data_IF_943131285435
#
_entry.id   IF_943131285435
#
_cell.length_a   1.000
_cell.length_b   1.000
_cell.length_c   1.000
_cell.angle_alpha   90.00
_cell.angle_beta   90.00
_cell.angle_gamma   90.00
#
_symmetry.space_group_name_H-M   'P 1'
#
loop_
_entity.id
_entity.type
_entity.pdbx_description
1 polymer ?
#
# COMPACT_ATOMS: atom_id res chain seq x y z
N UNK A 1 13.75 10.13 13.40
CA UNK A 1 14.67 10.62 14.17
C UNK A 1 15.39 11.68 13.28
N UNK A 2 15.99 11.41 11.88
CA UNK A 2 16.11 13.14 11.06
C UNK A 2 15.02 13.50 10.61
N UNK A 3 14.11 13.00 10.23
CA UNK A 3 12.51 13.93 9.65
C UNK A 3 11.60 14.17 10.86
N UNK A 4 12.32 13.74 12.16
CA UNK A 4 11.10 14.14 13.24
C UNK A 4 10.17 12.93 13.11
N UNK A 5 10.45 11.97 12.57
CA UNK A 5 9.51 11.11 12.95
C UNK A 5 9.58 9.76 13.43
N UNK A 6 8.88 9.42 14.35
CA UNK A 6 8.72 8.95 15.75
C UNK A 6 8.52 7.41 15.46
N UNK A 7 9.29 6.04 15.54
CA UNK A 7 9.37 5.21 15.33
C UNK A 7 8.46 4.42 16.59
N UNK A 8 7.62 3.53 15.73
CA UNK A 8 6.89 2.52 16.69
C UNK A 8 6.96 0.87 16.20
N UNK A 9 6.97 0.38 17.45
CA UNK A 9 6.88 -0.77 17.11
C UNK A 9 6.38 -2.09 17.42
N UNK A 10 5.58 -2.66 16.56
CA UNK A 10 4.63 -3.88 17.15
C UNK A 10 4.65 -4.42 18.39
N UNK A 11 3.79 -4.63 19.17
CA UNK A 11 3.92 -5.17 20.81
C UNK A 11 4.12 -6.33 20.24
N UNK A 12 4.73 -7.32 21.49
CA UNK A 12 5.10 -8.04 21.57
C UNK A 12 3.54 -9.20 21.79
N UNK A 13 3.12 -10.21 20.89
CA UNK A 13 1.86 -11.30 21.25
C UNK A 13 0.68 -10.28 20.94
N UNK A 14 1.49 -9.34 19.72
CA UNK A 14 0.01 -8.39 19.53
C UNK A 14 -0.14 -8.69 17.63
N UNK A 15 -0.46 -9.92 16.90
CA UNK A 15 -0.49 -9.77 15.66
C UNK A 15 -1.26 -8.77 14.64
N UNK A 16 -2.78 -8.21 15.13
CA UNK A 16 -3.09 -7.20 14.75
C UNK A 16 -2.50 -6.17 14.30
N UNK A 17 -1.34 -5.80 14.78
CA UNK A 17 -0.62 -4.68 14.78
C UNK A 17 -0.21 -4.36 13.36
N UNK A 18 -0.12 -5.38 12.80
CA UNK A 18 0.80 -5.29 11.62
C UNK A 18 -0.48 -5.83 10.16
N UNK A 19 -1.41 -6.19 10.88
CA UNK A 19 -2.44 -6.75 9.68
C UNK A 19 -2.74 -6.45 8.51
N UNK A 20 -2.46 -5.00 8.59
CA UNK A 20 -3.10 -4.35 7.48
C UNK A 20 -1.96 -4.26 6.12
N UNK A 21 -0.60 -4.16 6.75
CA UNK A 21 0.63 -4.11 5.93
C UNK A 21 0.72 -5.67 5.55
N UNK A 22 0.25 -6.43 6.12
CA UNK A 22 0.78 -8.07 5.76
C UNK A 22 -0.44 -8.18 4.83
N UNK A 23 -1.72 -7.75 4.90
CA UNK A 23 -2.98 -8.05 4.36
C UNK A 23 -2.14 -7.51 2.74
N UNK A 24 -1.22 -5.89 2.48
CA UNK A 24 -1.44 -5.06 1.79
C UNK A 24 0.23 -6.28 0.75
N UNK A 25 1.18 -6.59 1.68
CA UNK A 25 2.09 -7.16 0.98
C UNK A 25 2.13 -8.53 0.24
N UNK A 26 0.94 -9.07 1.14
CA UNK A 26 0.04 -10.70 0.93
C UNK A 26 0.11 -10.59 -0.47
N UNK A 27 -1.05 -9.09 -0.98
CA UNK A 27 -1.83 -8.62 -2.11
C UNK A 27 -0.77 -8.43 -3.79
N UNK A 28 0.64 -7.79 -3.08
CA UNK A 28 1.49 -7.20 -3.53
C UNK A 28 2.29 -8.72 -4.14
N UNK A 29 2.51 -9.27 -3.65
CA UNK A 29 3.31 -10.82 -3.54
C UNK A 29 2.19 -11.46 -4.71
N UNK A 30 0.96 -12.03 -4.14
CA UNK A 30 0.10 -12.34 -5.22
C UNK A 30 -0.12 -12.18 -6.63
N UNK A 31 -0.34 -11.13 -6.60
CA UNK A 31 -0.34 -10.48 -7.83
C UNK A 31 0.37 -9.49 -8.63
N UNK A 32 1.30 -8.77 -7.78
CA UNK A 32 2.62 -8.82 -9.37
C UNK A 32 3.98 -9.71 -8.74
N UNK A 33 4.32 -9.80 -7.51
CA UNK A 33 5.62 -10.71 -7.89
C UNK A 33 5.79 -11.98 -8.03
N UNK A 34 4.67 -12.76 -7.88
CA UNK A 34 4.54 -13.91 -8.30
C UNK A 34 3.97 -14.23 -9.74
N UNK A 35 3.85 -13.38 -10.22
CA UNK A 35 2.57 -12.92 -11.83
C UNK A 35 3.82 -12.86 -12.63
N UNK A 36 5.20 -12.20 -12.12
CA UNK A 36 5.79 -11.64 -13.16
C UNK A 36 7.26 -12.32 -13.06
N UNK A 37 7.74 -12.50 -14.07
CA UNK A 37 9.52 -12.82 -14.14
C UNK A 37 9.93 -11.26 -14.20
N UNK A 38 11.44 -10.96 -13.88
CA UNK A 38 11.98 -10.35 -14.12
C UNK A 38 13.45 -10.06 -14.57
N UNK A 39 13.36 -9.23 -15.32
CA UNK A 39 14.31 -9.82 -16.28
C UNK A 39 15.55 -8.61 -15.92
N UNK A 40 15.32 -7.85 -15.48
CA UNK A 40 16.37 -6.46 -14.82
C UNK A 40 15.64 -5.73 -13.69
N UNK A 41 16.58 -4.77 -13.05
CA UNK A 41 15.96 -4.21 -12.24
C UNK A 41 15.36 -2.81 -13.14
N UNK A 42 15.42 -2.52 -13.90
CA UNK A 42 14.28 -1.70 -14.47
C UNK A 42 13.18 -2.36 -14.76
N UNK A 43 13.31 -3.44 -15.77
CA UNK A 43 11.82 -4.23 -16.02
C UNK A 43 11.16 -4.20 -14.24
N UNK A 44 11.82 -4.62 -13.43
CA UNK A 44 11.26 -4.96 -11.87
C UNK A 44 10.76 -3.38 -11.42
N UNK A 45 11.40 -2.33 -11.59
CA UNK A 45 10.60 -1.53 -11.50
C UNK A 45 9.47 -0.58 -12.48
N UNK A 46 9.75 -0.87 -13.59
CA UNK A 46 8.15 -0.80 -14.31
C UNK A 46 7.10 -1.52 -14.04
N UNK A 47 7.14 -2.51 -13.35
CA UNK A 47 6.56 -3.80 -13.48
C UNK A 47 5.65 -3.40 -11.84
N UNK A 48 6.30 -3.28 -11.07
CA UNK A 48 5.78 -2.64 -9.48
C UNK A 48 5.41 -1.29 -9.53
N UNK A 49 5.88 -0.25 -9.96
CA UNK A 49 5.12 1.44 -10.51
C UNK A 49 3.83 0.32 -11.01
N UNK A 50 3.76 -0.17 -12.09
CA UNK A 50 2.55 -0.52 -13.03
C UNK A 50 1.55 -0.73 -11.66
N UNK A 51 1.92 -1.74 -11.22
CA UNK A 51 1.15 -2.52 -10.19
C UNK A 51 0.84 -1.53 -9.22
N UNK A 52 1.72 -0.59 -8.40
CA UNK A 52 1.18 0.57 -7.89
C UNK A 52 0.45 1.36 -7.67
N UNK A 53 0.22 1.75 -9.36
CA UNK A 53 -0.88 2.88 -10.01
C UNK A 53 -1.81 1.99 -9.99
N UNK A 54 -1.77 0.97 -10.25
CA UNK A 54 -3.54 0.33 -10.74
C UNK A 54 -4.22 -0.05 -9.24
N UNK A 55 -3.14 -0.09 -8.00
CA UNK A 55 -3.73 -0.86 -7.11
C UNK A 55 -4.31 0.64 -6.16
N UNK A 56 -3.71 2.22 -6.20
CA UNK A 56 -3.62 3.34 -6.14
C UNK A 56 -4.68 4.19 -6.17
N UNK A 57 -4.64 3.83 -7.61
CA UNK A 57 -5.49 4.79 -8.68
C UNK A 57 -6.86 4.26 -9.69
N UNK A 58 -6.34 3.08 -9.22
CA UNK A 58 -7.81 2.26 -10.20
C UNK A 58 -8.38 1.17 -9.42
N UNK A 59 -8.30 0.61 -8.50
CA UNK A 59 -8.88 -0.12 -7.52
C UNK A 59 -9.29 -0.09 -6.51
N UNK A 60 -11.06 -0.34 -7.14
CA UNK A 60 -11.76 0.65 -5.37
C UNK A 60 -11.67 -1.01 -4.34
N UNK A 61 -11.68 -0.23 -3.20
CA UNK A 61 -12.01 -1.22 -1.88
C UNK A 61 -13.29 -1.43 -0.83
N UNK A 62 -13.45 -2.02 -0.73
CA UNK A 62 -14.93 -2.72 -0.15
C UNK A 62 -14.63 -1.79 1.14
N UNK A 63 -13.81 -1.85 2.30
CA UNK A 63 -13.27 -1.43 3.39
C UNK A 63 -12.96 0.05 3.18
N UNK A 64 -13.20 0.50 1.68
CA UNK A 64 -12.71 2.05 1.52
C UNK A 64 -14.28 2.93 1.42
N UNK A 65 -15.34 2.14 1.46
CA UNK A 65 -16.64 2.69 1.01
C UNK A 65 -16.69 2.28 -0.67
N UNK A 66 -16.06 1.26 -1.44
CA UNK A 66 -16.16 1.28 -3.03
C UNK A 66 -15.41 2.35 -3.54
N UNK A 67 -13.84 3.23 -2.66
CA UNK A 67 -13.30 3.92 -3.55
C UNK A 67 -11.67 3.75 -3.97
N UNK A 68 -11.18 4.33 -4.40
CA UNK A 68 -9.42 3.66 -4.41
C UNK A 68 -8.98 4.63 -3.12
N UNK A 69 -7.71 3.58 -2.95
CA UNK A 69 -6.77 4.73 -2.15
C UNK A 69 -6.14 5.92 -1.78
N UNK A 70 -6.33 6.48 -3.88
CA UNK A 70 -5.90 8.00 -4.05
C UNK A 70 -7.49 8.22 -3.31
N UNK A 71 -8.36 8.32 -3.93
CA UNK A 71 -9.89 8.90 -3.67
C UNK A 71 -10.34 9.30 -2.53
N UNK A 72 -9.56 8.07 -1.62
CA UNK A 72 -9.89 8.00 -0.20
C UNK A 72 -8.77 9.11 0.77
N UNK A 73 -7.75 8.99 0.38
CA UNK A 73 -6.76 9.70 0.49
C UNK A 73 -6.33 11.71 0.53
N UNK A 74 -7.20 11.67 -0.78
CA UNK A 74 -7.77 13.33 -1.41
C UNK A 74 -9.29 13.54 -0.10
N UNK A 75 -9.79 12.88 -0.28
CA UNK A 75 -10.74 13.00 0.87
C UNK A 75 -10.31 13.62 1.94
N UNK A 76 -9.42 12.51 2.98
CA UNK A 76 -9.67 12.59 4.02
C UNK A 76 -9.02 14.18 4.34
N UNK A 77 -7.35 14.47 3.06
CA UNK A 77 -6.79 15.59 3.36
C UNK A 77 -7.68 16.84 3.43
N UNK A 78 -8.63 17.22 2.22
CA UNK A 78 -9.70 17.90 2.56
C UNK A 78 -10.59 18.38 3.78
N UNK A 79 -10.55 16.98 4.91
CA UNK A 79 -10.94 17.10 6.01
C UNK A 79 -10.75 17.47 6.91
N UNK A 80 -8.92 17.69 6.78
CA UNK A 80 -7.86 17.67 7.57
C UNK A 80 -7.49 19.51 7.60
N UNK A 81 -8.09 19.89 6.28
CA UNK A 81 -7.59 20.81 6.12
C UNK A 81 -8.96 22.34 6.77
N UNK A 82 -10.20 21.89 7.01
CA UNK A 82 -11.27 22.33 7.87
C UNK A 82 -11.28 22.35 9.09
#
# INVERSE_FOLDING_TARGET
>A
YENGVTLDFSRPGKPTDNALVESFNGRLRDECLNANWFLSLADARSKIETWRRHYNESRPHTALGWRTPQEFALAAALQAAE
#
